data_IF_412799818492
#
_entry.id   IF_412799818492
#
_cell.length_a   1.000
_cell.length_b   1.000
_cell.length_c   1.000
_cell.angle_alpha   90.00
_cell.angle_beta   90.00
_cell.angle_gamma   90.00
#
_symmetry.space_group_name_H-M   'P 1'
#
loop_
_entity.id
_entity.type
_entity.pdbx_description
1 polymer ?
#
# COMPACT_ATOMS: atom_id res chain seq x y z
N UNK A 1 6.12 -20.49 -37.36
CA UNK A 1 6.24 -19.09 -38.32
C UNK A 1 6.34 -18.21 -38.12
N UNK A 2 7.16 -17.42 -38.71
CA UNK A 2 7.69 -15.56 -38.06
C UNK A 2 6.74 -15.07 -38.54
N UNK A 3 5.50 -14.02 -37.66
CA UNK A 3 4.70 -13.37 -38.33
C UNK A 3 5.34 -12.34 -39.36
N UNK A 4 4.92 -11.55 -40.32
CA UNK A 4 4.73 -11.03 -41.31
C UNK A 4 4.68 -9.50 -40.20
N UNK A 5 5.44 -8.27 -40.72
CA UNK A 5 5.63 -7.23 -39.60
C UNK A 5 6.46 -7.11 -39.05
N UNK A 6 6.48 -5.91 -38.24
CA UNK A 6 7.27 -5.45 -37.06
C UNK A 6 6.39 -5.89 -35.76
N UNK A 7 7.42 -6.63 -35.00
CA UNK A 7 6.94 -7.13 -33.70
C UNK A 7 8.09 -6.86 -32.68
N UNK A 8 7.24 -6.58 -31.75
CA UNK A 8 7.96 -6.25 -29.99
C UNK A 8 7.63 -7.74 -29.76
N UNK A 9 8.97 -8.28 -28.61
CA UNK A 9 8.50 -9.57 -28.11
C UNK A 9 8.89 -8.80 -26.52
N UNK A 10 8.41 -9.39 -25.76
CA UNK A 10 8.55 -9.34 -23.90
C UNK A 10 8.43 -10.34 -23.70
N UNK A 11 9.49 -10.13 -22.63
CA UNK A 11 9.47 -11.36 -21.90
C UNK A 11 9.33 -10.88 -20.55
N UNK A 12 8.52 -11.62 -19.95
CA UNK A 12 7.64 -11.21 -18.22
C UNK A 12 8.44 -12.28 -17.60
N UNK A 13 9.47 -12.35 -16.64
CA UNK A 13 10.03 -12.85 -15.82
C UNK A 13 9.39 -12.64 -14.30
N UNK A 14 8.98 -13.93 -13.75
CA UNK A 14 8.86 -13.71 -11.84
C UNK A 14 10.66 -14.03 -11.56
N UNK A 15 10.92 -12.73 -10.58
CA UNK A 15 11.77 -12.67 -9.53
C UNK A 15 11.38 -12.41 -8.46
N UNK A 16 12.41 -12.63 -7.50
CA UNK A 16 12.47 -11.73 -6.22
C UNK A 16 12.63 -9.99 -6.16
N UNK A 17 11.90 -9.50 -5.47
CA UNK A 17 11.70 -7.99 -5.52
C UNK A 17 12.86 -7.41 -5.76
N UNK A 18 13.00 -6.35 -6.70
CA UNK A 18 14.04 -5.68 -7.29
C UNK A 18 14.59 -4.53 -5.98
N UNK A 19 13.36 -4.28 -5.32
CA UNK A 19 13.21 -3.52 -4.57
C UNK A 19 14.58 -3.25 -3.38
N UNK A 20 15.03 -2.77 -2.40
CA UNK A 20 16.08 -2.80 -1.48
C UNK A 20 15.48 -4.15 -0.37
N UNK A 21 14.18 -5.06 -0.06
CA UNK A 21 14.09 -5.10 0.46
C UNK A 21 12.97 -6.61 0.20
N UNK A 22 14.21 -7.38 -0.72
CA UNK A 22 14.38 -8.60 -1.42
C UNK A 22 13.49 -9.62 -0.54
N UNK A 23 14.09 -9.69 1.36
CA UNK A 23 13.57 -10.92 1.71
C UNK A 23 12.18 -10.51 2.60
N UNK A 24 11.60 -9.15 1.87
CA UNK A 24 10.17 -9.15 2.42
C UNK A 24 9.16 -9.92 1.95
N UNK A 25 7.97 -10.48 3.22
CA UNK A 25 7.26 -10.52 3.00
C UNK A 25 6.19 -10.29 1.73
N UNK A 26 5.43 -11.45 1.06
CA UNK A 26 4.76 -11.09 -0.15
C UNK A 26 3.54 -10.85 0.16
N UNK A 27 2.56 -9.24 0.64
CA UNK A 27 1.14 -9.40 0.87
C UNK A 27 0.62 -9.80 -0.11
N UNK A 28 0.70 -10.05 -1.15
CA UNK A 28 -0.19 -10.92 -2.11
C UNK A 28 0.02 -12.37 -1.83
N UNK A 29 0.26 -12.70 -1.20
CA UNK A 29 0.23 -14.36 -0.72
C UNK A 29 -0.20 -14.72 0.69
N UNK A 30 -1.40 -15.51 0.91
CA UNK A 30 -1.62 -15.26 1.78
C UNK A 30 -0.51 -16.24 3.07
N UNK A 31 0.00 -17.11 1.79
CA UNK A 31 0.77 -18.37 2.73
C UNK A 31 2.14 -17.75 3.23
N UNK A 32 2.70 -16.97 2.73
CA UNK A 32 3.91 -16.10 3.13
C UNK A 32 3.48 -14.62 3.93
N UNK A 33 1.99 -14.33 4.10
CA UNK A 33 1.41 -13.54 5.19
C UNK A 33 1.34 -14.36 6.34
N UNK A 34 0.95 -15.43 6.19
CA UNK A 34 1.20 -16.34 7.43
C UNK A 34 2.77 -16.62 7.71
N UNK A 35 3.48 -16.58 7.48
CA UNK A 35 4.79 -16.96 7.98
C UNK A 35 5.01 -15.69 8.96
N UNK A 36 5.03 -14.54 8.58
CA UNK A 36 4.83 -13.48 9.44
C UNK A 36 3.93 -13.58 11.03
N UNK A 37 2.99 -14.25 10.74
CA UNK A 37 1.51 -14.62 12.25
C UNK A 37 2.64 -15.66 12.74
N UNK A 38 3.22 -16.86 12.08
CA UNK A 38 3.82 -18.10 12.64
C UNK A 38 5.23 -17.52 13.72
N UNK A 39 5.85 -16.73 12.83
CA UNK A 39 7.15 -15.93 13.18
C UNK A 39 7.23 -14.82 14.95
N UNK A 40 6.61 -14.24 14.55
CA UNK A 40 5.84 -12.89 14.88
C UNK A 40 4.76 -12.97 16.20
N UNK A 41 3.74 -12.85 15.76
CA UNK A 41 2.56 -13.43 16.13
C UNK A 41 2.32 -14.35 17.28
N UNK A 42 2.36 -15.87 16.82
CA UNK A 42 2.55 -16.78 17.71
C UNK A 42 3.23 -17.00 18.82
N UNK A 43 4.52 -16.41 18.59
CA UNK A 43 5.75 -16.96 19.81
C UNK A 43 4.73 -15.38 20.59
N UNK A 44 4.96 -14.07 20.23
CA UNK A 44 4.43 -13.27 21.36
C UNK A 44 3.20 -14.11 22.16
N UNK A 45 1.91 -14.56 21.49
CA UNK A 45 0.69 -15.37 21.67
C UNK A 45 0.99 -16.17 23.01
N UNK A 46 2.01 -17.60 22.75
CA UNK A 46 2.57 -18.41 23.12
C UNK A 46 3.19 -18.07 24.53
N UNK A 47 3.80 -17.06 24.77
CA UNK A 47 4.70 -16.44 25.69
C UNK A 47 3.91 -15.46 26.74
N UNK A 48 2.66 -14.71 25.93
CA UNK A 48 2.33 -14.06 27.07
C UNK A 48 0.58 -13.58 26.79
N UNK A 49 0.41 -14.91 26.19
CA UNK A 49 -1.10 -14.92 26.18
C UNK A 49 -1.87 -14.07 27.59
N UNK A 50 -1.58 -13.99 29.04
CA UNK A 50 -2.33 -13.58 30.13
C UNK A 50 -2.14 -12.45 29.79
N UNK A 51 -1.30 -11.85 29.32
CA UNK A 51 -1.10 -10.20 29.23
C UNK A 51 -1.63 -9.67 27.70
N UNK A 52 -2.47 -10.68 27.02
CA UNK A 52 -3.26 -9.83 25.44
C UNK A 52 -4.71 -9.50 26.29
N UNK A 53 -5.07 -8.32 25.93
CA UNK A 53 -6.25 -7.86 26.20
C UNK A 53 -6.02 -6.30 27.47
N UNK A 54 -4.75 -6.88 27.72
CA UNK A 54 -4.25 -6.24 29.30
C UNK A 54 -3.15 -4.61 29.32
N UNK A 55 -1.81 -5.89 29.52
CA UNK A 55 -0.73 -4.96 28.66
C UNK A 55 -0.53 -5.01 27.63
N UNK A 56 -0.60 -5.63 26.94
CA UNK A 56 -0.87 -5.63 25.22
C UNK A 56 -1.52 -5.46 24.69
N UNK A 57 -2.56 -4.35 24.26
CA UNK A 57 -3.38 -4.24 23.63
C UNK A 57 -3.61 -4.34 22.11
N UNK A 58 -2.16 -4.57 21.65
CA UNK A 58 -2.06 -4.84 20.16
C UNK A 58 -1.08 -4.96 19.25
N UNK A 59 -1.31 -5.09 18.09
CA UNK A 59 0.19 -4.88 17.02
C UNK A 59 0.10 -3.44 16.47
N UNK A 60 1.73 -3.35 16.43
CA UNK A 60 1.06 -1.88 15.28
C UNK A 60 2.24 -2.27 14.07
N UNK A 61 1.20 -1.86 12.83
CA UNK A 61 2.47 -2.55 11.49
C UNK A 61 2.22 -0.44 11.00
N UNK A 62 3.58 -0.43 11.55
CA UNK A 62 4.40 0.96 10.65
C UNK A 62 4.52 1.05 9.10
N UNK A 63 4.08 1.74 7.85
CA UNK A 63 4.27 1.66 6.66
C UNK A 63 4.66 0.33 6.12
N UNK A 64 3.99 -0.63 5.93
CA UNK A 64 4.01 -1.79 5.24
C UNK A 64 3.89 -1.35 3.89
N UNK A 65 4.71 -1.88 2.86
CA UNK A 65 4.88 -1.86 2.09
C UNK A 65 4.92 -3.12 1.09
N UNK A 66 4.71 -2.47 -0.45
CA UNK A 66 5.14 -3.93 -1.34
C UNK A 66 6.62 -3.79 -2.05
N UNK A 67 7.22 -3.07 -1.71
CA UNK A 67 8.69 -3.55 -1.84
C UNK A 67 8.87 -3.72 -3.17
N UNK A 68 8.24 -3.05 -4.45
CA UNK A 68 9.22 -3.62 -5.47
C UNK A 68 9.63 -1.82 -6.50
N UNK A 69 10.17 -1.28 -5.79
CA UNK A 69 10.56 -0.14 -6.57
C UNK A 69 11.39 0.42 -5.17
N UNK A 70 12.38 1.17 -5.79
CA UNK A 70 13.29 2.27 -5.22
C UNK A 70 13.03 3.34 -4.37
N UNK A 71 13.42 3.74 -3.47
CA UNK A 71 13.05 4.98 -2.83
C UNK A 71 11.21 5.19 -2.96
N UNK A 72 10.57 6.48 -2.35
CA UNK A 72 9.44 7.31 -2.65
C UNK A 72 9.35 8.24 -3.85
N UNK A 73 10.77 8.48 -4.55
CA UNK A 73 10.83 9.33 -5.50
C UNK A 73 10.37 9.38 -6.79
N UNK A 74 10.37 8.15 -7.52
CA UNK A 74 10.58 7.32 -8.71
C UNK A 74 9.17 6.80 -8.74
N UNK A 75 8.09 7.53 -8.41
CA UNK A 75 6.72 7.32 -9.20
C UNK A 75 5.75 6.48 -9.17
N UNK A 76 6.36 5.21 -8.29
CA UNK A 76 5.39 3.91 -9.17
C UNK A 76 4.12 3.52 -8.70
N UNK A 77 3.46 4.50 -10.12
CA UNK A 77 2.34 5.15 -11.01
C UNK A 77 2.32 4.07 -12.02
N UNK A 78 1.18 3.35 -12.14
CA UNK A 78 1.33 2.05 -13.86
C UNK A 78 1.24 3.18 -14.73
N UNK A 79 2.24 2.21 -15.53
CA UNK A 79 2.85 2.41 -16.91
C UNK A 79 4.30 2.90 -16.58
N UNK A 80 4.55 3.25 -15.42
CA UNK A 80 6.28 3.67 -15.86
C UNK A 80 6.77 1.82 -15.50
N UNK A 81 7.99 2.57 -15.76
CA UNK A 81 9.48 1.22 -15.93
C UNK A 81 9.54 1.13 -14.41
N UNK A 82 8.86 -0.50 -14.48
CA UNK A 82 8.95 -1.21 -12.46
C UNK A 82 8.79 -2.37 -12.77
N UNK A 83 9.43 -2.92 -11.60
CA UNK A 83 9.12 -4.32 -11.36
C UNK A 83 7.54 -3.91 -10.66
N UNK A 84 6.64 -5.24 -10.84
CA UNK A 84 5.28 -4.86 -10.43
C UNK A 84 5.32 -5.75 -9.39
N UNK A 85 4.18 -6.20 -8.38
CA UNK A 85 4.02 -7.00 -7.40
C UNK A 85 3.39 -7.95 -7.80
N UNK A 86 3.91 -8.98 -7.70
CA UNK A 86 3.19 -10.64 -7.78
C UNK A 86 2.62 -11.45 -7.34
N UNK A 87 2.03 -12.37 -7.33
CA UNK A 87 2.11 -13.75 -6.89
C UNK A 87 1.31 -14.81 -7.89
N UNK A 88 1.09 -15.94 -7.26
CA UNK A 88 0.43 -17.32 -7.97
C UNK A 88 -1.07 -16.61 -7.87
N UNK A 89 -1.11 -15.80 -7.05
CA UNK A 89 -2.71 -15.62 -6.40
C UNK A 89 -3.04 -14.29 -7.35
N UNK A 90 -2.09 -13.61 -7.82
CA UNK A 90 -2.70 -12.53 -8.66
C UNK A 90 -2.36 -12.62 -10.09
N UNK A 91 -1.53 -13.93 -10.43
CA UNK A 91 -1.93 -14.83 -11.67
C UNK A 91 -3.25 -14.85 -11.95
N UNK A 92 -3.82 -16.05 -10.96
CA UNK A 92 -5.01 -16.37 -11.15
C UNK A 92 -6.12 -15.54 -10.87
N UNK A 93 -6.34 -14.50 -10.58
CA UNK A 93 -7.19 -13.67 -10.55
C UNK A 93 -7.29 -12.91 -11.88
N UNK A 94 -6.02 -12.14 -11.80
CA UNK A 94 -5.91 -11.56 -13.74
C UNK A 94 -6.38 -12.86 -14.59
N UNK A 95 -6.05 -13.82 -14.46
CA UNK A 95 -6.23 -15.04 -15.78
C UNK A 95 -7.94 -14.93 -15.54
N UNK A 96 -8.91 -14.89 -14.76
CA UNK A 96 -9.93 -14.97 -14.26
C UNK A 96 -10.79 -13.50 -14.65
N UNK A 97 -10.03 -12.77 -14.89
CA UNK A 97 -10.64 -11.52 -14.89
C UNK A 97 -10.56 -11.09 -16.60
N UNK A 98 -9.12 -11.71 -17.16
CA UNK A 98 -8.71 -10.93 -18.15
C UNK A 98 -9.11 -11.80 -19.43
N UNK A 99 -9.52 -13.36 -18.58
CA UNK A 99 -9.87 -14.33 -20.02
C UNK A 99 -8.43 -15.09 -20.50
N UNK A 100 -8.50 -15.81 -21.04
CA UNK A 100 -7.77 -16.37 -21.41
C UNK A 100 -6.51 -16.22 -22.65
N UNK A 101 -7.13 -14.82 -23.30
CA UNK A 101 -5.44 -14.09 -23.81
C UNK A 101 -4.64 -12.96 -23.00
N UNK A 102 -5.41 -13.37 -21.13
CA UNK A 102 -4.44 -12.55 -20.47
C UNK A 102 -2.78 -12.27 -20.71
N UNK A 103 -2.48 -12.93 -20.82
CA UNK A 103 -1.07 -12.82 -20.93
C UNK A 103 -0.19 -11.62 -22.16
N UNK A 104 -1.06 -11.72 -23.45
CA UNK A 104 -1.05 -10.86 -24.29
C UNK A 104 -1.18 -9.79 -23.93
N UNK A 105 -2.10 -9.31 -22.55
CA UNK A 105 -2.60 -8.03 -22.06
C UNK A 105 -1.55 -7.24 -20.91
N UNK A 106 -0.37 -8.27 -20.65
CA UNK A 106 0.65 -8.14 -19.52
C UNK A 106 1.59 -6.68 -20.34
N UNK A 107 2.18 -6.98 -22.02
CA UNK A 107 2.99 -5.66 -22.11
C UNK A 107 1.95 -4.21 -21.68
N UNK A 108 0.66 -4.19 -21.61
CA UNK A 108 0.08 -2.91 -20.98
C UNK A 108 -0.10 -2.52 -19.87
N UNK A 109 0.98 -3.33 -19.56
CA UNK A 109 1.12 -2.33 -17.67
C UNK A 109 2.30 -1.60 -17.75
N UNK A 110 3.11 -1.74 -19.20
CA UNK A 110 4.01 -0.20 -19.45
C UNK A 110 3.85 0.23 -20.46
N UNK A 111 3.80 1.60 -20.16
CA UNK A 111 4.16 2.40 -21.46
C UNK A 111 5.06 2.57 -22.20
N UNK A 112 6.25 2.15 -22.03
CA UNK A 112 7.14 1.89 -23.03
C UNK A 112 7.00 1.10 -24.05
N UNK A 113 6.14 -0.16 -23.52
CA UNK A 113 6.02 -1.36 -24.11
C UNK A 113 4.90 -0.77 -25.62
N UNK A 114 4.13 0.27 -25.55
CA UNK A 114 2.97 0.75 -26.36
C UNK A 114 2.97 1.25 -27.42
N UNK A 115 2.33 1.23 -28.06
CA UNK A 115 2.48 2.10 -29.77
C UNK A 115 1.26 3.58 -29.10
N UNK A 116 1.97 4.47 -29.93
CA UNK A 116 0.74 5.69 -29.37
C UNK A 116 -0.36 5.50 -30.00
N UNK A 117 -1.24 4.80 -29.42
CA UNK A 117 -2.77 5.02 -30.37
C UNK A 117 -3.96 5.03 -28.93
N UNK A 118 -4.44 5.95 -29.29
CA UNK A 118 -5.78 5.94 -28.37
C UNK A 118 -6.90 4.77 -28.41
N UNK A 119 -6.89 3.93 -28.77
CA UNK A 119 -7.36 2.45 -28.65
C UNK A 119 -6.25 1.81 -27.85
N UNK A 120 -4.56 1.76 -28.20
CA UNK A 120 -4.12 0.94 -27.43
C UNK A 120 -4.05 1.18 -25.90
N UNK A 121 -3.80 3.04 -25.55
CA UNK A 121 -4.07 3.47 -24.17
C UNK A 121 -5.78 3.11 -23.38
N UNK A 122 -6.54 3.32 -24.21
CA UNK A 122 -7.91 2.74 -23.57
C UNK A 122 -7.59 1.51 -22.88
N UNK A 123 -7.36 0.50 -23.84
CA UNK A 123 -7.25 -0.87 -23.05
C UNK A 123 -6.01 -1.32 -21.95
N UNK A 124 -5.28 -0.20 -22.05
CA UNK A 124 -3.99 -0.57 -21.16
C UNK A 124 -4.34 0.37 -19.69
N UNK A 125 -5.54 1.48 -19.99
CA UNK A 125 -6.05 1.89 -18.60
C UNK A 125 -7.10 1.18 -18.18
N UNK A 126 -7.76 0.05 -19.13
CA UNK A 126 -8.13 -0.89 -18.48
C UNK A 126 -7.72 -2.26 -18.03
N UNK A 127 -6.66 -3.15 -18.14
CA UNK A 127 -6.04 -4.00 -17.67
C UNK A 127 -5.41 -3.11 -16.48
N UNK A 128 -5.03 -1.92 -16.62
CA UNK A 128 -4.05 -1.33 -15.28
C UNK A 128 -5.22 -1.17 -14.18
N UNK A 129 -6.21 -0.74 -14.78
CA UNK A 129 -7.35 -0.56 -13.28
C UNK A 129 -7.70 -2.44 -12.97
N UNK A 130 -7.86 -3.14 -14.34
CA UNK A 130 -7.80 -4.42 -13.80
C UNK A 130 -6.94 -5.27 -12.72
N UNK A 131 -5.58 -4.72 -13.29
CA UNK A 131 -4.02 -5.16 -11.98
C UNK A 131 -4.65 -4.39 -10.93
N UNK A 132 -4.50 -3.55 -10.79
CA UNK A 132 -4.65 -2.79 -9.18
C UNK A 132 -5.58 -3.32 -8.69
N UNK A 133 -7.02 -3.78 -9.23
CA UNK A 133 -8.26 -3.99 -8.68
C UNK A 133 -8.04 -5.36 -8.02
N UNK A 134 -7.23 -5.97 -8.65
CA UNK A 134 -6.27 -7.64 -8.27
C UNK A 134 -5.59 -7.18 -7.14
N UNK A 135 -4.39 -6.26 -7.40
CA UNK A 135 -3.46 -6.32 -6.52
C UNK A 135 -3.82 -5.91 -4.94
N UNK A 136 -4.86 -4.72 -5.05
CA UNK A 136 -5.29 -4.08 -3.73
C UNK A 136 -6.01 -5.08 -3.03
N UNK A 137 -7.23 -5.79 -3.69
CA UNK A 137 -7.90 -6.86 -2.72
C UNK A 137 -7.08 -7.95 -2.33
N UNK A 138 -6.03 -8.75 -2.93
CA UNK A 138 -5.01 -9.41 -2.82
C UNK A 138 -4.31 -8.83 -1.46
N UNK A 139 -3.57 -7.54 -1.26
CA UNK A 139 -3.34 -7.42 -0.23
C UNK A 139 -4.32 -7.40 0.80
N UNK A 140 -5.31 -6.87 0.91
CA UNK A 140 -6.48 -6.47 1.75
C UNK A 140 -6.55 -7.97 2.03
N UNK A 141 -6.99 -8.84 1.75
CA UNK A 141 -7.40 -9.92 2.28
C UNK A 141 -5.87 -11.09 2.49
N UNK A 142 -5.04 -10.83 2.09
CA UNK A 142 -3.97 -12.00 2.43
C UNK A 142 -3.27 -11.59 3.41
N UNK A 143 -3.23 -9.90 3.06
CA UNK A 143 -2.09 -9.29 4.74
C UNK A 143 -3.02 -8.40 5.85
N UNK A 144 -3.71 -7.38 5.64
CA UNK A 144 -4.80 -6.58 6.11
C UNK A 144 -5.61 -7.34 7.18
N UNK A 145 -6.62 -7.87 6.28
CA UNK A 145 -7.52 -8.88 7.04
C UNK A 145 -6.98 -10.02 7.87
N UNK A 146 -5.91 -10.94 7.28
CA UNK A 146 -5.50 -12.19 7.82
C UNK A 146 -4.79 -11.43 8.90
N UNK A 147 -3.82 -10.31 9.15
CA UNK A 147 -3.57 -10.01 10.94
C UNK A 147 -4.56 -9.42 11.24
N UNK A 148 -5.46 -8.60 11.06
CA UNK A 148 -6.38 -8.14 11.71
C UNK A 148 -7.49 -9.27 12.35
N UNK A 149 -7.61 -10.36 11.59
CA UNK A 149 -8.59 -11.17 12.08
C UNK A 149 -7.81 -12.10 13.00
N UNK A 150 -6.37 -12.88 13.01
CA UNK A 150 -5.62 -13.05 14.37
C UNK A 150 -6.01 -12.47 14.87
N UNK A 151 -5.43 -10.74 15.35
CA UNK A 151 -5.68 -10.01 16.26
C UNK A 151 -6.50 -10.30 17.23
N UNK A 152 -7.98 -10.00 16.37
CA UNK A 152 -9.44 -9.82 17.21
C UNK A 152 -9.26 -11.34 18.14
N UNK A 153 -9.37 -12.34 17.33
CA UNK A 153 -9.58 -14.04 18.00
C UNK A 153 -8.41 -14.22 18.64
N UNK A 154 -7.30 -13.29 19.04
CA UNK A 154 -6.69 -13.34 20.56
C UNK A 154 -6.92 -12.10 21.45
N UNK A 155 -8.14 -11.42 21.40
CA UNK A 155 -8.40 -10.26 21.84
C UNK A 155 -7.72 -9.07 22.04
N UNK A 156 -6.40 -8.92 21.10
CA UNK A 156 -6.07 -7.73 20.49
C UNK A 156 -6.55 -6.92 19.36
N UNK A 157 -6.04 -5.86 19.57
CA UNK A 157 -6.18 -4.93 17.80
C UNK A 157 -4.95 -4.72 16.90
N UNK A 158 -5.49 -4.56 15.98
CA UNK A 158 -4.29 -4.23 15.12
C UNK A 158 -4.26 -2.98 14.36
N UNK A 159 -3.22 -2.17 14.39
CA UNK A 159 -3.30 -0.80 14.00
C UNK A 159 -2.41 -0.42 13.42
N UNK A 160 -2.14 0.88 12.55
CA UNK A 160 -1.11 0.88 11.95
C UNK A 160 -1.30 2.12 10.71
N UNK A 161 -0.93 2.60 10.03
CA UNK A 161 -0.47 3.60 9.13
C UNK A 161 0.51 3.05 7.61
N UNK A 162 0.26 3.69 6.69
CA UNK A 162 1.04 3.46 5.56
C UNK A 162 1.75 4.98 5.45
N UNK A 163 2.65 4.62 4.62
CA UNK A 163 2.99 6.04 4.21
C UNK A 163 2.42 6.82 3.36
N UNK A 164 1.27 8.36 3.67
CA UNK A 164 0.64 8.68 3.45
C UNK A 164 1.25 10.69 2.99
N UNK A 165 2.23 10.59 4.22
CA UNK A 165 2.62 12.06 4.03
C UNK A 165 3.88 12.70 2.96
N UNK A 166 4.02 10.99 1.85
CA UNK A 166 4.97 11.22 0.64
C UNK A 166 3.88 11.32 -0.63
N UNK A 167 2.24 10.81 -0.02
CA UNK A 167 1.29 10.38 -1.52
C UNK A 167 1.53 9.57 -1.64
N UNK A 168 2.06 8.06 -1.23
CA UNK A 168 2.49 7.20 -1.47
C UNK A 168 1.70 6.16 -1.31
N UNK A 169 -0.09 6.91 -0.90
CA UNK A 169 -1.29 5.68 -0.11
C UNK A 169 -1.80 5.54 -1.03
N UNK A 170 -1.52 5.56 -2.19
CA UNK A 170 -2.46 4.82 -3.28
C UNK A 170 -1.54 4.03 -4.24
N UNK A 171 -0.01 4.10 -4.38
CA UNK A 171 1.01 3.43 -4.92
C UNK A 171 1.27 2.39 -4.78
N UNK A 172 2.35 1.65 -5.48
CA UNK A 172 2.84 0.84 -5.08
C UNK A 172 4.25 1.32 -4.84
N UNK A 173 4.99 -0.03 -4.64
CA UNK A 173 6.17 0.39 -3.98
C UNK A 173 6.50 0.28 -2.51
N UNK A 174 6.37 1.83 -2.05
CA UNK A 174 6.04 2.35 -0.72
C UNK A 174 4.93 2.33 0.04
N UNK A 175 3.92 1.98 -0.94
CA UNK A 175 2.79 2.01 -0.25
C UNK A 175 1.96 0.60 -0.70
N UNK A 176 0.70 0.44 -0.14
CA UNK A 176 -0.10 -0.58 -0.74
C UNK A 176 -0.65 -0.22 -1.89
N UNK A 177 -1.09 0.12 -2.79
CA UNK A 177 -1.88 0.86 -3.95
C UNK A 177 -3.02 1.35 -3.43
N UNK A 178 -3.76 1.01 -2.15
CA UNK A 178 -5.07 1.66 -1.89
C UNK A 178 -5.10 2.24 -0.50
N UNK A 179 -5.41 3.02 0.16
CA UNK A 179 -5.22 3.41 1.46
C UNK A 179 -6.68 2.50 2.04
N UNK A 180 -7.79 2.81 1.70
CA UNK A 180 -9.14 2.10 2.51
C UNK A 180 -8.55 0.32 2.27
N UNK A 181 -8.41 -0.58 1.37
CA UNK A 181 -8.38 -1.49 1.30
C UNK A 181 -6.95 -2.23 1.85
N UNK A 182 -5.69 -1.22 2.30
CA UNK A 182 -4.60 -1.42 2.98
C UNK A 182 -4.90 -1.59 4.15
N UNK A 183 -5.49 -0.80 5.05
CA UNK A 183 -5.95 -0.85 6.15
C UNK A 183 -7.65 -1.24 6.58
N UNK A 184 -7.82 -2.54 5.72
CA UNK A 184 -9.35 -2.37 5.92
C UNK A 184 -9.52 -4.02 7.21
N UNK A 185 -8.22 -4.44 7.15
CA UNK A 185 -7.93 -5.28 8.61
C UNK A 185 -8.10 -4.75 10.18
N UNK A 186 -7.43 -3.25 9.87
CA UNK A 186 -7.04 -2.65 10.87
C UNK A 186 -8.37 -2.23 12.23
N UNK A 187 -8.24 -2.20 13.24
CA UNK A 187 -9.39 -1.74 14.17
C UNK A 187 -9.49 -0.35 14.19
N UNK A 188 -8.35 0.61 13.90
CA UNK A 188 -8.44 2.05 13.75
C UNK A 188 -7.85 1.98 12.13
N UNK A 189 -8.42 3.09 11.84
CA UNK A 189 -7.80 3.73 10.52
C UNK A 189 -6.42 4.79 10.60
N UNK A 190 -5.24 4.62 10.52
CA UNK A 190 -4.04 5.26 11.02
C UNK A 190 -3.89 6.36 9.94
N UNK A 191 -3.02 7.43 9.94
CA UNK A 191 -2.26 7.98 8.71
C UNK A 191 -0.90 8.56 9.52
N UNK A 192 -0.25 8.92 8.41
CA UNK A 192 0.82 9.66 9.39
C UNK A 192 1.14 10.84 8.84
N UNK A 193 1.18 11.93 9.78
CA UNK A 193 1.27 13.54 9.66
C UNK A 193 2.52 14.17 10.79
N UNK A 194 3.76 13.64 9.94
CA UNK A 194 4.98 13.71 10.97
C UNK A 194 5.74 15.18 10.09
N UNK A 195 6.82 15.42 10.58
CA UNK A 195 7.62 16.10 9.89
C UNK A 195 7.41 17.79 9.42
N UNK A 196 6.79 18.49 10.54
CA UNK A 196 6.16 19.46 10.03
C UNK A 196 4.97 19.78 8.65
N UNK A 197 4.42 18.77 8.74
CA UNK A 197 3.08 18.68 7.82
C UNK A 197 1.98 19.82 8.18
N UNK A 198 1.40 19.55 9.57
CA UNK A 198 0.44 20.49 10.01
C UNK A 198 1.35 21.61 10.71
N UNK A 199 1.15 22.78 10.01
CA UNK A 199 1.42 23.82 10.40
C UNK A 199 0.42 24.93 10.11
N UNK A 200 0.55 26.03 10.90
CA UNK A 200 -0.73 27.31 10.30
C UNK A 200 -0.55 27.58 9.49
N UNK A 201 -1.58 28.10 8.80
CA UNK A 201 -1.14 28.35 7.04
C UNK A 201 -0.36 27.58 6.01
N UNK A 202 -0.56 26.65 6.56
CA UNK A 202 0.63 25.06 5.59
C UNK A 202 0.26 25.02 4.48
N UNK A 203 -1.49 25.26 4.23
CA UNK A 203 -2.22 25.18 2.84
C UNK A 203 -1.82 26.16 2.06
N UNK A 204 -1.55 27.50 2.22
CA UNK A 204 -0.95 28.61 1.43
C UNK A 204 0.90 28.47 0.84
N UNK A 205 1.44 26.88 1.53
CA UNK A 205 2.84 27.03 1.34
C UNK A 205 2.89 25.64 0.82
N UNK A 206 3.42 25.60 -0.69
CA UNK A 206 4.22 24.67 -1.67
C UNK A 206 5.37 24.05 -0.14
N UNK A 207 5.05 23.45 0.54
CA UNK A 207 6.44 22.27 1.12
C UNK A 207 7.07 21.46 0.17
N UNK A 208 8.49 21.39 0.49
CA UNK A 208 9.03 20.27 -0.03
C UNK A 208 8.87 19.07 1.22
N UNK A 209 9.16 18.13 0.81
CA UNK A 209 9.42 17.28 1.49
C UNK A 209 10.90 17.15 2.39
N UNK A 210 11.65 16.12 3.00
CA UNK A 210 12.73 16.10 3.43
C UNK A 210 13.88 15.38 1.66
N UNK A 211 13.02 14.93 0.99
CA UNK A 211 13.91 14.31 -0.32
C UNK A 211 13.32 15.51 -1.09
N UNK A 212 12.60 16.31 -1.04
CA UNK A 212 12.64 17.61 -2.47
C UNK A 212 11.38 17.48 -2.70
N UNK A 213 10.75 16.70 -2.72
CA UNK A 213 9.13 16.79 -3.56
C UNK A 213 8.33 17.67 -2.51
N UNK A 214 7.70 18.22 -3.82
CA UNK A 214 6.26 18.98 -3.32
C UNK A 214 5.31 18.74 -2.67
N UNK A 215 5.21 18.96 -1.49
CA UNK A 215 3.71 18.87 -0.56
C UNK A 215 2.35 19.46 -1.06
N UNK A 216 1.57 19.00 -1.08
CA UNK A 216 0.29 19.23 -1.02
C UNK A 216 -0.30 19.52 0.25
N UNK A 217 -0.43 21.35 0.38
CA UNK A 217 -0.95 21.28 1.71
C UNK A 217 -1.79 21.32 2.02
N UNK A 218 -3.07 21.48 1.23
CA UNK A 218 -4.17 21.06 1.78
C UNK A 218 -5.00 19.58 1.74
N UNK A 219 -3.99 18.93 0.81
CA UNK A 219 -4.25 17.58 1.13
C UNK A 219 -3.83 16.94 2.89
N UNK A 220 -2.59 17.61 3.10
CA UNK A 220 -1.98 17.08 5.09
C UNK A 220 -2.94 17.76 5.28
N UNK A 221 -3.05 19.27 5.58
CA UNK A 221 -3.60 19.97 6.48
C UNK A 221 -5.03 19.92 6.38
N UNK A 222 -5.96 19.00 5.73
CA UNK A 222 -7.67 19.24 5.23
C UNK A 222 -7.86 17.89 5.12
N UNK A 223 -7.64 17.05 4.06
CA UNK A 223 -7.67 16.36 3.49
C UNK A 223 -6.96 14.88 4.49
N UNK A 224 -5.92 14.34 4.76
CA UNK A 224 -5.21 13.48 4.99
C UNK A 224 -6.26 12.99 6.44
N UNK A 225 -6.39 13.92 7.31
CA UNK A 225 -7.78 13.38 8.61
C UNK A 225 -8.72 13.10 8.74
N UNK A 226 -9.46 13.40 7.45
CA UNK A 226 -10.60 13.63 6.74
C UNK A 226 -10.66 11.77 5.84
N UNK A 227 -9.24 11.69 5.26
CA UNK A 227 -9.75 10.50 4.86
C UNK A 227 -9.18 9.27 5.64
N UNK A 228 -8.59 9.03 6.76
CA UNK A 228 -8.87 8.56 7.84
C UNK A 228 -9.64 8.33 8.84
N UNK A 229 -10.65 9.38 9.24
CA UNK A 229 -12.10 9.30 9.95
C UNK A 229 -13.25 8.82 8.68
N UNK A 230 -13.00 8.94 7.58
CA UNK A 230 -13.96 8.51 6.71
C UNK A 230 -14.00 6.87 6.20
N UNK A 231 -12.71 6.05 6.43
CA UNK A 231 -12.18 4.61 6.65
C UNK A 231 -12.83 4.13 7.65
N UNK A 232 -12.76 5.34 8.75
CA UNK A 232 -13.16 4.75 10.38
C UNK A 232 -14.71 4.77 10.34
N UNK A 233 -15.22 5.41 9.57
CA UNK A 233 -17.11 5.28 9.40
C UNK A 233 -17.53 4.42 8.75
N UNK A 234 -16.73 4.43 7.59
CA UNK A 234 -17.63 3.01 6.44
C UNK A 234 -16.63 1.30 7.10
N UNK A 235 -16.14 1.36 7.94
CA UNK A 235 -15.67 0.33 8.33
C UNK A 235 -16.06 -0.26 9.84
N UNK A 236 -16.94 -0.99 9.71
CA UNK A 236 -18.01 -1.60 11.10
C UNK A 236 -17.07 -1.75 12.33
N UNK A 237 -15.72 -2.35 11.98
CA UNK A 237 -14.32 -3.44 13.19
C UNK A 237 -14.24 -1.82 13.67
N UNK A 238 -13.65 -0.69 12.96
CA UNK A 238 -13.10 0.31 13.79
C UNK A 238 -13.96 1.15 14.72
N UNK A 239 -15.95 0.61 14.65
CA UNK A 239 -16.14 1.77 15.37
C UNK A 239 -16.41 3.17 15.28
N UNK A 240 -15.71 3.82 14.06
CA UNK A 240 -15.54 5.31 14.08
C UNK A 240 -14.05 5.73 15.11
N UNK A 241 -13.00 4.61 15.32
CA UNK A 241 -11.81 5.06 15.19
C UNK A 241 -10.50 5.44 14.49
N UNK A 242 -9.91 6.49 14.63
CA UNK A 242 -8.67 6.77 13.82
C UNK A 242 -7.50 7.47 14.47
N UNK A 243 -6.68 6.56 13.87
CA UNK A 243 -5.22 7.67 15.12
C UNK A 243 -4.70 8.10 14.10
N UNK A 244 -3.52 8.88 14.43
CA UNK A 244 -2.43 10.09 13.57
C UNK A 244 -1.23 9.70 14.18
N UNK A 245 -0.39 8.99 13.60
CA UNK A 245 1.15 9.35 14.27
C UNK A 245 1.37 10.79 13.94
N UNK A 246 1.77 11.58 15.08
CA UNK A 246 1.78 12.87 15.03
C UNK A 246 3.01 13.40 16.15
N UNK A 247 3.23 14.42 15.61
CA UNK A 247 4.92 15.56 16.56
C UNK A 247 6.53 14.55 16.24
N UNK A 248 6.06 13.40 15.16
CA UNK A 248 7.68 13.13 14.84
C UNK A 248 8.15 13.70 13.97
N UNK A 249 9.52 13.80 14.16
CA UNK A 249 10.64 14.54 13.27
C UNK A 249 9.88 15.90 12.69
N UNK A 250 9.58 16.44 14.43
CA UNK A 250 9.38 18.02 14.22
C UNK A 250 10.81 18.49 14.82
N UNK A 251 10.99 19.89 14.50
CA UNK A 251 12.10 20.54 14.56
C UNK A 251 11.51 21.25 16.09
N UNK A 252 12.43 21.84 17.25
CA UNK A 252 12.08 22.49 18.46
C UNK A 252 10.83 23.17 18.47
N UNK A 253 10.76 24.22 17.25
CA UNK A 253 9.68 25.23 17.15
C UNK A 253 8.36 24.70 16.79
N UNK A 254 8.15 23.35 16.15
CA UNK A 254 6.87 22.63 15.45
C UNK A 254 6.01 22.59 16.13
N UNK A 255 6.81 21.44 17.21
CA UNK A 255 5.80 21.08 18.20
C UNK A 255 4.41 21.83 19.31
N UNK A 256 5.42 22.80 19.34
CA UNK A 256 4.54 24.01 20.16
C UNK A 256 3.31 24.73 19.25
N UNK A 257 3.25 25.05 17.77
CA UNK A 257 2.69 25.55 17.30
C UNK A 257 1.14 24.71 16.79
N UNK A 258 1.33 23.56 17.43
CA UNK A 258 0.21 22.59 17.31
C UNK A 258 -0.95 22.16 18.61
N UNK A 259 -0.39 22.86 19.48
CA UNK A 259 -0.74 23.06 20.87
C UNK A 259 -1.90 24.58 21.00
#
# INVERSE_FOLDING_TARGET
>A
EKPAGEWTLCVCGKTRNAGPHRDYINMTSPESCKILLETVYEPHWKHYSEEFGKTIAGFFSDEPELGNAELYIKGNVMGCDQDLPWSDCVEADLSARLGKEWKMMLPMLWDELLPDSLTVRKNAAMVRTVYMDVLTKRVRNAFSEQIGGWCREHGVQYIGHMIEDEGQHCRTGSGLGHYFRGLQGQDMSGVDDIGGQILPQGEEEPKQNSLGSPRNGEFYHYGLAKLAESAAQIEPQKHGNAMCEVFGNYGWAEGIRLE
#
